data_IF_582600524939
#
_entry.id   IF_582600524939
#
_cell.length_a   1.000
_cell.length_b   1.000
_cell.length_c   1.000
_cell.angle_alpha   90.00
_cell.angle_beta   90.00
_cell.angle_gamma   90.00
#
_symmetry.space_group_name_H-M   'P 1'
#
loop_
_entity.id
_entity.type
_entity.pdbx_description
1 polymer ?
#
# COMPACT_ATOMS: atom_id res chain seq x y z
N UNK A 1 35.06 -42.55 2.85
CA UNK A 1 34.18 -41.97 4.67
C UNK A 1 33.52 -40.92 3.59
N UNK A 2 32.00 -40.38 3.99
CA UNK A 2 31.04 -41.09 4.80
C UNK A 2 29.37 -40.95 4.20
N UNK A 3 28.80 -41.55 4.27
CA UNK A 3 27.78 -40.47 3.83
C UNK A 3 26.60 -39.81 4.92
N UNK A 4 25.91 -39.25 4.69
CA UNK A 4 24.33 -39.29 5.82
C UNK A 4 23.41 -38.42 4.90
N UNK A 5 22.68 -38.70 4.62
CA UNK A 5 21.24 -38.35 3.68
C UNK A 5 20.45 -38.25 4.96
N UNK A 6 19.86 -36.80 5.36
CA UNK A 6 18.28 -36.80 6.21
C UNK A 6 17.46 -36.27 5.46
N UNK A 7 15.78 -36.17 4.62
CA UNK A 7 15.09 -36.50 5.30
C UNK A 7 13.96 -35.99 5.57
N UNK A 8 12.63 -36.44 4.60
CA UNK A 8 11.22 -35.39 4.78
C UNK A 8 11.22 -35.74 6.42
N UNK A 9 9.62 -34.21 6.49
CA UNK A 9 8.55 -34.73 6.81
C UNK A 9 7.44 -33.36 6.41
N UNK A 10 6.41 -33.36 5.73
CA UNK A 10 5.42 -33.56 5.53
C UNK A 10 4.07 -34.23 6.46
N UNK A 11 3.78 -33.26 7.03
CA UNK A 11 2.42 -33.89 7.56
C UNK A 11 1.31 -32.45 8.29
N UNK A 12 -0.02 -32.89 8.51
CA UNK A 12 -1.11 -31.87 8.17
C UNK A 12 -1.81 -31.39 9.76
N UNK A 13 -2.73 -29.94 9.34
CA UNK A 13 -3.75 -30.24 9.63
C UNK A 13 -4.29 -30.73 10.90
N UNK A 14 -4.53 -30.08 12.12
CA UNK A 14 -6.20 -29.75 13.19
C UNK A 14 -6.65 -28.67 13.47
N UNK A 15 -7.09 -28.02 13.16
CA UNK A 15 -8.79 -27.69 13.98
C UNK A 15 -8.95 -27.36 14.99
N UNK A 16 -8.91 -25.90 15.31
CA UNK A 16 -9.75 -25.39 16.49
C UNK A 16 -10.57 -23.95 15.42
N UNK A 17 -11.88 -24.54 16.11
CA UNK A 17 -12.98 -23.88 15.39
C UNK A 17 -13.39 -22.99 17.06
N UNK A 18 -13.91 -21.58 16.74
CA UNK A 18 -15.08 -20.75 17.79
C UNK A 18 -14.63 -20.14 18.80
N UNK A 19 -14.77 -18.84 18.44
CA UNK A 19 -15.97 -18.34 19.13
C UNK A 19 -16.24 -16.84 18.72
N UNK A 20 -16.69 -16.00 18.51
CA UNK A 20 -17.21 -14.86 17.98
C UNK A 20 -16.91 -13.66 18.77
N UNK A 21 -16.64 -12.53 18.35
CA UNK A 21 -16.63 -11.69 19.06
C UNK A 21 -16.26 -10.31 17.91
N UNK A 22 -16.67 -9.31 17.55
CA UNK A 22 -16.14 -8.03 17.19
C UNK A 22 -14.91 -7.54 17.49
N UNK A 23 -13.51 -7.47 16.36
CA UNK A 23 -12.39 -7.33 16.71
C UNK A 23 -12.49 -5.47 16.74
N UNK A 24 -12.59 -5.11 17.59
CA UNK A 24 -12.20 -3.50 17.70
C UNK A 24 -10.95 -3.35 17.13
N UNK A 25 -11.17 -2.75 15.71
CA UNK A 25 -10.06 -2.17 15.25
C UNK A 25 -8.95 -1.46 15.58
N UNK A 26 -8.23 -1.34 16.49
CA UNK A 26 -7.64 -0.67 17.15
C UNK A 26 -6.55 -0.64 16.51
N UNK A 27 -5.83 0.70 16.31
CA UNK A 27 -4.74 1.13 15.48
C UNK A 27 -3.53 0.06 15.72
N UNK A 28 -3.51 -0.94 14.73
CA UNK A 28 -1.89 -1.75 14.80
C UNK A 28 -0.78 -1.19 14.76
N UNK A 29 -0.31 -0.72 15.34
CA UNK A 29 1.17 -0.49 15.94
C UNK A 29 2.19 -1.28 15.38
N UNK A 30 2.61 -1.44 13.96
CA UNK A 30 3.71 -1.56 13.26
C UNK A 30 4.94 -1.19 13.71
N UNK A 31 5.86 -1.68 14.19
CA UNK A 31 6.82 -1.48 14.91
C UNK A 31 7.74 -1.01 14.21
N UNK A 32 8.58 -0.05 14.44
CA UNK A 32 9.75 0.91 13.41
C UNK A 32 9.99 0.07 11.73
N UNK A 33 9.04 0.64 11.73
CA UNK A 33 9.53 0.45 9.78
C UNK A 33 10.58 1.42 9.04
N UNK A 34 11.62 1.09 8.90
CA UNK A 34 12.65 1.70 8.34
C UNK A 34 12.40 2.84 7.02
N UNK A 35 11.66 3.15 6.79
CA UNK A 35 10.88 3.79 5.81
C UNK A 35 10.65 5.41 5.43
N UNK A 36 10.63 5.53 4.62
CA UNK A 36 11.04 7.03 4.41
C UNK A 36 9.74 7.72 4.53
N UNK A 37 9.69 8.76 5.58
CA UNK A 37 7.69 9.08 5.77
C UNK A 37 6.92 9.54 4.55
N UNK A 38 6.48 9.89 3.68
CA UNK A 38 5.59 10.20 2.65
C UNK A 38 4.03 10.21 2.90
N UNK A 39 3.66 11.72 2.34
CA UNK A 39 2.18 11.64 2.50
C UNK A 39 1.80 11.46 1.03
N UNK A 40 0.49 10.98 1.26
CA UNK A 40 -0.44 10.21 0.23
C UNK A 40 -1.79 10.49 0.21
N UNK A 41 -2.01 11.50 -0.78
CA UNK A 41 -2.81 12.03 -1.62
C UNK A 41 -3.97 11.62 -2.42
N UNK A 42 -5.54 11.32 -2.20
CA UNK A 42 -6.11 10.80 -3.27
C UNK A 42 -6.77 11.60 -3.34
N UNK A 43 -7.18 11.98 -5.10
CA UNK A 43 -8.08 13.15 -5.70
C UNK A 43 -9.39 12.22 -6.44
N UNK A 44 -10.10 12.29 -6.92
CA UNK A 44 -11.23 11.83 -7.13
C UNK A 44 -12.32 12.49 -8.51
N UNK A 45 -12.83 11.80 -9.05
CA UNK A 45 -13.81 12.30 -10.08
C UNK A 45 -14.98 11.46 -10.04
N UNK A 46 -16.28 11.51 -11.59
CA UNK A 46 -17.03 10.42 -11.44
C UNK A 46 -16.56 8.81 -12.31
N UNK A 47 -15.38 8.66 -12.36
CA UNK A 47 -14.87 7.68 -13.06
C UNK A 47 -13.46 6.92 -12.29
N UNK A 48 -12.84 7.53 -11.36
CA UNK A 48 -11.22 7.79 -11.22
C UNK A 48 -10.75 7.67 -9.92
N UNK A 49 -9.86 7.35 -9.34
CA UNK A 49 -9.38 7.77 -8.11
C UNK A 49 -7.59 7.80 -8.42
N UNK A 50 -6.89 9.06 -8.41
CA UNK A 50 -5.84 9.65 -8.34
C UNK A 50 -5.19 9.10 -7.10
N UNK A 51 -4.00 8.42 -6.89
CA UNK A 51 -3.19 8.33 -5.54
C UNK A 51 -2.03 8.90 -6.03
N UNK A 52 -1.31 10.06 -5.44
CA UNK A 52 -0.47 11.04 -5.32
C UNK A 52 0.68 10.56 -4.21
N UNK A 53 1.49 10.02 -4.31
CA UNK A 53 2.78 10.50 -2.68
C UNK A 53 3.82 11.76 -3.16
N UNK A 54 2.94 12.26 -2.16
CA UNK A 54 3.66 13.49 -1.97
C UNK A 54 5.19 13.65 -0.87
N UNK A 55 5.84 14.33 -1.01
CA UNK A 55 7.26 14.33 -0.26
C UNK A 55 6.32 15.20 1.18
N UNK A 56 6.79 14.57 2.39
CA UNK A 56 6.65 15.39 3.74
C UNK A 56 7.82 15.91 3.71
N UNK A 57 7.16 17.47 4.27
CA UNK A 57 7.73 18.53 4.29
C UNK A 57 9.30 18.52 4.64
N UNK A 58 10.04 17.88 5.34
CA UNK A 58 11.27 17.50 5.67
C UNK A 58 11.57 16.75 4.66
N UNK A 59 11.25 15.80 3.85
CA UNK A 59 11.80 14.98 3.29
C UNK A 59 11.70 14.70 1.45
N UNK A 60 12.75 14.14 0.83
CA UNK A 60 12.13 14.18 -0.82
C UNK A 60 11.19 13.12 -1.33
N UNK A 61 10.95 13.02 -2.27
CA UNK A 61 9.71 12.01 -2.48
C UNK A 61 11.27 10.43 -2.70
N UNK A 62 11.14 9.56 -2.40
CA UNK A 62 11.51 8.34 -2.81
C UNK A 62 11.22 8.16 -4.00
N UNK A 63 12.34 7.57 -5.05
CA UNK A 63 12.44 7.41 -6.43
C UNK A 63 12.00 5.66 -6.38
N UNK A 64 11.17 5.67 -6.98
CA UNK A 64 10.76 3.65 -7.50
C UNK A 64 9.18 3.44 -7.26
N UNK A 65 8.94 2.31 -7.79
CA UNK A 65 7.50 1.48 -7.38
C UNK A 65 6.64 2.37 -6.18
N UNK A 66 7.33 2.98 -5.18
CA UNK A 66 6.26 3.09 -3.90
C UNK A 66 5.80 4.05 -3.73
N UNK A 67 6.75 5.26 -4.98
CA UNK A 67 5.85 7.18 -4.89
C UNK A 67 5.62 6.75 -6.35
N UNK A 68 4.95 5.84 -7.29
CA UNK A 68 4.62 5.66 -8.25
C UNK A 68 3.18 6.40 -8.44
N UNK A 69 2.47 7.17 -8.65
CA UNK A 69 1.27 7.40 -8.84
C UNK A 69 0.59 6.92 -9.21
N UNK A 70 -0.80 6.49 -8.87
CA UNK A 70 -1.64 5.36 -9.43
C UNK A 70 -2.92 6.13 -9.67
N UNK A 71 -3.38 5.64 -10.86
CA UNK A 71 -4.78 5.56 -11.72
C UNK A 71 -5.37 4.28 -11.27
N UNK A 72 -6.53 4.96 -10.57
CA UNK A 72 -7.78 3.55 -10.09
C UNK A 72 -8.82 3.58 -10.90
N UNK A 73 -8.99 2.78 -11.43
CA UNK A 73 -10.84 2.71 -12.35
C UNK A 73 -11.93 2.58 -11.01
N UNK A 74 -12.62 3.22 -10.80
CA UNK A 74 -13.78 2.97 -9.69
C UNK A 74 -14.58 1.66 -10.09
N UNK A 75 -15.07 1.82 -11.33
CA UNK A 75 -15.59 0.18 -11.41
C UNK A 75 -14.85 -0.98 -11.59
N UNK A 76 -13.81 -1.19 -11.92
CA UNK A 76 -13.11 -2.33 -11.84
C UNK A 76 -11.95 -2.69 -10.58
N UNK A 77 -11.84 -1.66 -9.92
CA UNK A 77 -10.93 -1.36 -8.85
C UNK A 77 -9.33 -1.35 -9.45
N UNK A 78 -9.09 -1.65 -10.97
CA UNK A 78 -7.96 -1.90 -11.12
C UNK A 78 -6.75 -0.12 -11.30
N UNK A 79 -5.82 -0.41 -10.65
CA UNK A 79 -5.06 0.18 -10.73
C UNK A 79 -3.39 0.18 -11.45
N UNK A 80 -3.61 0.92 -12.24
CA UNK A 80 -2.36 1.34 -13.45
C UNK A 80 -0.96 2.69 -12.86
N UNK A 81 0.56 2.48 -13.14
CA UNK A 81 0.96 3.54 -12.57
C UNK A 81 0.61 4.70 -13.76
N UNK A 82 0.76 5.74 -13.15
CA UNK A 82 0.84 6.81 -14.31
C UNK A 82 2.39 7.89 -14.23
N UNK A 83 2.36 8.26 -15.17
CA UNK A 83 3.42 9.47 -14.98
C UNK A 83 3.42 10.69 -14.23
N UNK A 84 4.51 11.30 -13.57
CA UNK A 84 4.72 12.39 -12.62
C UNK A 84 3.76 13.67 -13.41
N UNK A 85 3.68 13.48 -14.86
CA UNK A 85 3.25 14.42 -15.32
C UNK A 85 2.09 14.14 -15.93
N UNK A 86 1.15 13.14 -16.17
CA UNK A 86 0.05 12.70 -16.16
C UNK A 86 -0.52 12.69 -15.07
N UNK A 87 -0.14 12.87 -13.31
CA UNK A 87 -0.75 12.73 -12.58
C UNK A 87 -0.92 14.05 -11.99
N UNK A 88 0.24 15.19 -12.79
CA UNK A 88 -0.39 16.24 -12.38
C UNK A 88 -1.45 16.95 -13.10
N UNK A 89 -1.46 16.45 -14.62
CA UNK A 89 -2.14 17.07 -15.34
C UNK A 89 -3.77 16.32 -14.75
N UNK A 90 -4.15 15.23 -14.33
CA UNK A 90 -5.70 14.94 -13.66
C UNK A 90 -5.75 15.20 -12.44
N UNK A 91 -4.77 15.96 -11.65
CA UNK A 91 -5.20 16.28 -10.06
C UNK A 91 -5.59 17.76 -10.85
N UNK A 92 -5.34 18.44 -11.58
CA UNK A 92 -6.17 19.78 -11.96
C UNK A 92 -7.40 19.42 -12.54
N UNK A 93 -8.16 18.76 -12.77
CA UNK A 93 -9.32 18.37 -12.92
C UNK A 93 -10.37 17.50 -11.91
N UNK A 94 -9.58 17.03 -10.70
CA UNK A 94 -10.01 15.88 -9.62
C UNK A 94 -9.83 16.83 -8.37
N UNK A 95 -11.34 16.16 -7.87
CA UNK A 95 -11.13 17.10 -5.92
C UNK A 95 -9.86 16.30 -5.17
N UNK A 96 -9.72 17.06 -4.50
CA UNK A 96 -8.69 16.60 -3.47
C UNK A 96 -9.70 15.90 -1.92
N UNK A 97 -9.45 14.38 -2.23
CA UNK A 97 -10.56 13.99 -1.14
C UNK A 97 -9.77 13.99 0.09
N UNK A 98 -8.52 13.78 0.32
CA UNK A 98 -8.18 13.54 1.49
C UNK A 98 -6.47 13.05 1.00
N UNK A 99 -5.87 13.24 2.78
CA UNK A 99 -4.51 12.94 2.56
C UNK A 99 -4.02 12.04 3.60
N UNK A 100 -3.28 11.38 3.46
CA UNK A 100 -2.93 10.43 4.47
C UNK A 100 -1.16 9.94 5.23
N UNK A 101 -0.85 10.06 6.66
CA UNK A 101 0.79 9.72 6.38
C UNK A 101 0.87 8.74 6.40
N UNK A 102 2.04 7.69 5.67
CA UNK A 102 2.63 6.78 5.18
C UNK A 102 3.85 6.69 5.00
N UNK A 103 4.17 5.43 5.26
CA UNK A 103 6.07 4.90 4.92
C UNK A 103 6.36 4.84 3.57
N UNK A 104 7.35 4.65 2.82
CA UNK A 104 8.43 4.01 1.43
C UNK A 104 9.07 2.96 2.34
N UNK A 105 9.24 1.94 2.04
CA UNK A 105 10.03 1.12 2.53
C UNK A 105 11.77 1.36 1.72
#
# INVERSE_FOLDING_TARGET
MGVLAAGCSAAPEHRQAGHGGPVHGGPVHVGPVSGQPVLRALYRDTGHRLLVVLPDARHRVPRGDCAAPLLIDEASGRARQVTANEAAALAQHMELVGAVEGTCP
#
